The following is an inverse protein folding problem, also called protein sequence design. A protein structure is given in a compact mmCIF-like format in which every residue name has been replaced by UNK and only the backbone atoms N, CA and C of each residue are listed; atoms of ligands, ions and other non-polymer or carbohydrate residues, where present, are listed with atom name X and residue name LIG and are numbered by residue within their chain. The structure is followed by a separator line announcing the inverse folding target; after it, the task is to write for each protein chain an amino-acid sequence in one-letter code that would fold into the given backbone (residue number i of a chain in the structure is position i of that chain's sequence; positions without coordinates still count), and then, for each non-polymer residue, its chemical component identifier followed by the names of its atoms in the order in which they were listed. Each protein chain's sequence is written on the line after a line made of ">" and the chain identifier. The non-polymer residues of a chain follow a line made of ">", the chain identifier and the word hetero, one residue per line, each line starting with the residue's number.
data_IF_687183685992
#
_entry.id   IF_687183685992
#
_cell.length_a   1.000
_cell.length_b   1.000
_cell.length_c   1.000
_cell.angle_alpha   90.00
_cell.angle_beta   90.00
_cell.angle_gamma   90.00
#
_symmetry.space_group_name_H-M   'P 1'
#
loop_
_entity.id
_entity.type
_entity.pdbx_description
1 polymer ?
#
# COMPACT_ATOMS: atom_id res chain seq x y z
N UNK A 1 -48.60 43.58 -9.61
CA UNK A 1 -47.11 42.95 -9.69
C UNK A 1 -46.72 43.64 -8.87
N UNK A 2 -45.94 42.15 -7.59
CA UNK A 2 -45.57 43.14 -6.36
C UNK A 2 -43.91 43.77 -6.85
N UNK A 3 -43.74 44.60 -6.17
CA UNK A 3 -41.67 45.33 -6.49
C UNK A 3 -41.25 44.02 -5.73
N UNK A 4 -40.01 43.11 -6.28
CA UNK A 4 -39.73 42.95 -5.06
C UNK A 4 -38.77 43.78 -4.34
N UNK A 5 -38.72 44.04 -3.50
CA UNK A 5 -37.64 45.18 -2.57
C UNK A 5 -36.00 44.38 -2.69
N UNK A 6 -35.73 45.05 -3.18
CA UNK A 6 -33.90 45.15 -2.93
C UNK A 6 -33.66 45.45 -1.31
N UNK A 7 -33.76 44.37 -0.62
CA UNK A 7 -32.68 43.91 1.03
C UNK A 7 -31.38 44.35 0.58
N UNK A 8 -30.70 45.41 0.58
CA UNK A 8 -29.27 45.10 0.66
C UNK A 8 -28.84 45.11 1.65
N UNK A 9 -27.25 43.66 1.68
CA UNK A 9 -26.97 43.16 2.47
C UNK A 9 -26.93 44.53 3.70
N UNK A 10 -26.61 44.24 5.17
CA UNK A 10 -26.04 45.04 5.92
C UNK A 10 -24.57 44.74 6.24
N UNK A 11 -23.83 45.80 7.20
CA UNK A 11 -22.50 45.59 7.29
C UNK A 11 -22.38 44.25 7.45
N UNK A 12 -23.22 44.82 9.01
CA UNK A 12 -22.30 43.50 10.08
C UNK A 12 -22.72 41.79 9.22
N UNK A 13 -23.57 41.62 8.62
CA UNK A 13 -23.86 39.97 7.60
C UNK A 13 -22.73 39.99 6.83
N UNK A 14 -21.97 40.99 6.13
CA UNK A 14 -20.81 40.50 5.68
C UNK A 14 -20.02 40.36 6.17
N UNK A 15 -19.71 40.96 7.31
CA UNK A 15 -18.12 40.52 8.47
C UNK A 15 -18.78 39.52 8.75
N UNK A 16 -20.17 38.94 9.34
CA UNK A 16 -20.19 37.61 9.87
C UNK A 16 -20.08 36.87 8.51
N UNK A 17 -20.36 36.35 7.65
CA UNK A 17 -20.06 35.99 6.89
C UNK A 17 -18.75 35.85 5.86
N UNK A 18 -17.79 36.69 6.24
CA UNK A 18 -16.16 36.85 5.89
C UNK A 18 -15.90 35.53 6.89
N UNK A 19 -15.95 35.89 8.40
CA UNK A 19 -15.74 35.27 9.30
C UNK A 19 -15.95 33.54 9.59
N UNK A 20 -17.55 33.30 8.94
CA UNK A 20 -17.30 32.05 8.91
C UNK A 20 -16.78 31.61 7.73
N UNK A 21 -16.96 32.27 6.54
CA UNK A 21 -16.14 31.83 5.24
C UNK A 21 -14.53 31.30 5.93
N UNK A 22 -13.79 32.09 6.69
CA UNK A 22 -12.25 32.06 6.79
C UNK A 22 -12.47 31.06 8.05
N UNK A 23 -13.12 30.75 8.94
CA UNK A 23 -13.09 29.85 9.82
C UNK A 23 -13.41 28.33 9.47
N UNK A 24 -13.97 27.64 8.26
CA UNK A 24 -15.13 27.14 7.16
C UNK A 24 -13.56 26.79 6.26
N UNK A 25 -12.93 27.50 6.16
CA UNK A 25 -11.78 27.52 4.96
C UNK A 25 -10.62 26.83 5.39
N UNK A 26 -10.16 27.26 6.75
CA UNK A 26 -9.20 26.86 7.57
C UNK A 26 -9.35 25.61 8.16
N UNK A 27 -10.35 24.98 8.31
CA UNK A 27 -11.28 23.51 8.76
C UNK A 27 -10.92 22.73 7.65
N UNK A 28 -11.12 23.41 6.12
CA UNK A 28 -11.12 22.19 4.88
C UNK A 28 -9.42 22.33 4.38
N UNK A 29 -9.26 22.89 4.70
CA UNK A 29 -6.97 22.75 4.33
C UNK A 29 -6.64 21.96 5.67
N UNK A 30 -7.17 21.69 6.75
CA UNK A 30 -6.48 20.82 7.68
C UNK A 30 -7.08 19.59 7.21
N UNK A 31 -8.21 19.05 7.24
CA UNK A 31 -8.69 18.08 6.71
C UNK A 31 -8.19 17.86 5.20
N UNK A 32 -7.84 18.21 4.14
CA UNK A 32 -7.38 17.86 3.19
C UNK A 32 -4.99 17.57 3.11
N UNK A 33 -4.97 18.27 4.43
CA UNK A 33 -3.24 17.84 4.54
C UNK A 33 -3.18 16.06 5.12
N UNK A 34 -4.43 16.20 5.65
CA UNK A 34 -4.48 14.45 6.66
C UNK A 34 -5.08 13.60 5.55
N UNK A 35 -5.76 13.50 4.69
CA UNK A 35 -5.74 12.72 3.28
C UNK A 35 -4.52 12.68 2.93
N UNK A 36 -4.55 14.24 2.27
CA UNK A 36 -2.88 13.59 1.89
C UNK A 36 -1.50 12.93 2.55
N UNK A 37 -1.51 13.29 3.26
CA UNK A 37 -0.49 12.03 4.55
C UNK A 37 -1.14 10.59 4.24
N UNK A 38 -2.08 10.73 4.87
CA UNK A 38 -3.10 8.84 4.59
C UNK A 38 -2.62 8.15 3.20
N UNK A 39 -2.97 8.84 2.65
CA UNK A 39 -2.81 8.26 0.95
C UNK A 39 -1.28 8.08 0.66
N UNK A 40 -0.73 8.78 0.90
CA UNK A 40 0.63 8.57 0.06
C UNK A 40 1.73 7.12 1.35
N UNK A 41 0.96 7.28 2.44
CA UNK A 41 1.37 5.84 2.93
C UNK A 41 0.48 4.62 2.63
N UNK A 42 -0.94 4.76 2.42
CA UNK A 42 -1.32 4.12 2.14
C UNK A 42 -0.66 3.37 0.63
N UNK A 43 -0.58 3.83 -0.27
CA UNK A 43 0.35 4.13 -1.52
C UNK A 43 1.48 3.11 -1.17
N UNK A 44 2.58 3.28 -0.45
CA UNK A 44 3.68 2.68 -0.23
C UNK A 44 3.58 1.31 0.48
N UNK A 45 2.71 1.08 1.39
CA UNK A 45 1.55 -0.36 1.87
C UNK A 45 1.45 -1.33 0.70
N UNK A 46 0.53 -0.17 -0.01
CA UNK A 46 -0.03 -1.17 -1.29
C UNK A 46 1.28 -1.84 -2.24
N UNK A 47 2.18 -0.93 -2.37
CA UNK A 47 3.45 -1.22 -2.91
C UNK A 47 4.33 -2.65 -2.67
N UNK A 48 4.45 -2.40 -1.39
CA UNK A 48 5.44 -3.20 -0.25
C UNK A 48 4.20 -4.98 -0.40
N UNK A 49 2.91 -4.84 -0.12
CA UNK A 49 2.50 -5.82 -0.83
C UNK A 49 2.63 -6.88 -1.88
N UNK A 50 2.40 -5.64 -2.87
CA UNK A 50 2.17 -6.24 -4.51
C UNK A 50 4.00 -6.90 -4.70
N UNK A 51 5.27 -6.10 -3.89
CA UNK A 51 6.74 -6.61 -4.08
C UNK A 51 6.70 -8.09 -3.66
N UNK A 52 5.95 -8.02 -1.94
CA UNK A 52 5.94 -9.26 -1.49
C UNK A 52 4.78 -10.44 -2.13
N UNK A 53 4.07 -9.92 -2.80
CA UNK A 53 2.72 -11.58 -3.60
C UNK A 53 3.94 -12.20 -4.65
N UNK A 54 4.32 -10.63 -5.61
CA UNK A 54 4.96 -11.23 -6.72
C UNK A 54 6.28 -12.15 -6.19
N UNK A 55 6.80 -11.72 -5.55
CA UNK A 55 8.16 -12.84 -4.99
C UNK A 55 7.82 -13.82 -4.48
N UNK A 56 6.35 -14.48 -3.72
CA UNK A 56 5.80 -15.45 -3.53
C UNK A 56 5.49 -16.64 -4.70
N UNK A 57 4.68 -15.26 -5.46
CA UNK A 57 4.26 -16.30 -7.41
C UNK A 57 5.43 -16.67 -7.92
N UNK A 58 6.85 -16.28 -7.51
CA UNK A 58 7.70 -16.72 -8.15
C UNK A 58 8.50 -17.63 -7.51
N UNK A 59 8.44 -18.04 -6.06
CA UNK A 59 9.30 -18.37 -5.60
C UNK A 59 8.43 -19.60 -5.62
N UNK A 60 7.24 -19.86 -5.35
CA UNK A 60 6.29 -21.48 -5.98
C UNK A 60 6.62 -22.04 -7.14
N UNK A 61 6.82 -21.38 -8.29
CA UNK A 61 7.12 -21.81 -9.62
C UNK A 61 8.71 -22.30 -9.63
N UNK A 62 9.57 -21.79 -8.74
CA UNK A 62 11.35 -22.31 -8.71
C UNK A 62 11.75 -22.64 -7.52
N UNK A 63 10.33 -23.37 -6.76
CA UNK A 63 10.83 -23.82 -5.92
C UNK A 63 12.18 -24.84 -5.71
N UNK A 64 12.70 -25.64 -5.82
CA UNK A 64 13.37 -26.40 -6.27
C UNK A 64 14.70 -25.31 -6.18
N UNK A 65 14.70 -24.15 -6.96
CA UNK A 65 15.91 -23.21 -7.08
C UNK A 65 15.72 -22.03 -5.98
N UNK A 66 14.88 -22.05 -5.14
CA UNK A 66 14.30 -20.89 -4.23
C UNK A 66 15.64 -20.98 -3.24
N UNK A 67 15.95 -19.84 -3.35
CA UNK A 67 16.97 -19.18 -2.38
C UNK A 67 16.65 -17.95 -1.49
N UNK A 68 17.15 -18.32 0.02
CA UNK A 68 17.10 -17.32 0.29
C UNK A 68 17.93 -15.67 0.25
N UNK A 69 17.19 -14.74 0.18
CA UNK A 69 17.78 -13.01 -0.52
C UNK A 69 17.56 -11.96 0.77
N UNK A 70 17.64 -10.80 0.27
CA UNK A 70 17.49 -10.08 -0.21
C UNK A 70 17.56 -8.61 -0.85
N UNK A 71 16.44 -7.65 -1.28
CA UNK A 71 16.50 -7.16 -2.15
C UNK A 71 15.70 -5.34 -1.67
N UNK A 72 16.28 -4.56 -2.01
CA UNK A 72 15.67 -2.94 -2.13
C UNK A 72 15.50 -2.45 -3.24
N UNK A 73 13.73 -2.46 -3.39
CA UNK A 73 13.55 -1.56 -4.40
C UNK A 73 12.47 -0.49 -4.03
N UNK A 74 12.90 0.69 -4.77
CA UNK A 74 12.39 1.89 -4.43
C UNK A 74 11.92 2.28 -2.76
N UNK A 75 13.20 2.58 -1.90
CA UNK A 75 12.81 2.38 -0.44
C UNK A 75 12.44 1.24 0.02
N UNK A 76 11.73 0.39 -0.48
CA UNK A 76 11.21 -0.60 0.16
C UNK A 76 12.39 -1.82 0.66
N UNK A 77 12.56 -2.36 1.85
CA UNK A 77 13.65 -3.34 1.64
C UNK A 77 13.00 -4.10 2.07
N UNK A 78 13.04 -5.55 1.19
CA UNK A 78 12.66 -6.79 1.16
C UNK A 78 13.64 -7.80 1.52
N UNK A 79 13.84 -8.96 2.57
CA UNK A 79 14.27 -9.91 2.83
C UNK A 79 13.54 -11.01 3.64
N UNK A 80 13.93 -11.95 2.29
CA UNK A 80 13.21 -13.43 2.69
C UNK A 80 14.16 -14.72 2.88
N UNK A 81 13.22 -15.52 3.49
CA UNK A 81 13.97 -16.73 3.88
C UNK A 81 13.33 -17.98 3.23
N UNK A 82 13.86 -18.69 2.86
CA UNK A 82 12.95 -20.26 1.98
C UNK A 82 13.80 -21.64 3.03
N UNK A 83 12.69 -22.13 3.44
CA UNK A 83 13.09 -23.36 3.87
C UNK A 83 11.80 -24.36 3.26
N UNK A 84 12.99 -25.62 3.74
CA UNK A 84 11.81 -26.90 2.54
C UNK A 84 11.60 -27.81 3.36
N UNK A 85 10.36 -27.79 4.36
CA UNK A 85 9.62 -28.43 4.89
C UNK A 85 9.40 -30.16 4.74
N UNK A 86 9.49 -30.08 3.01
CA UNK A 86 8.88 -31.61 2.34
C UNK A 86 9.34 -31.18 1.37
N UNK A 87 9.50 -32.24 0.30
CA UNK A 87 9.41 -32.16 -0.99
C UNK A 87 8.47 -31.55 -2.16
N UNK A 88 7.34 -31.19 -1.03
CA UNK A 88 6.32 -31.13 -1.97
C UNK A 88 5.67 -29.29 -1.91
N UNK A 89 6.51 -28.70 -0.60
CA UNK A 89 6.15 -27.60 0.20
C UNK A 89 7.50 -26.80 0.15
N UNK A 90 7.31 -25.30 -0.19
CA UNK A 90 8.30 -24.70 0.81
C UNK A 90 7.60 -23.79 2.02
N UNK A 91 8.39 -23.06 2.93
CA UNK A 91 8.14 -22.53 3.83
C UNK A 91 8.38 -20.74 3.11
N UNK A 92 8.23 -20.09 3.10
CA UNK A 92 8.79 -18.40 3.00
C UNK A 92 8.70 -17.86 4.08
N UNK A 93 8.99 -17.15 4.68
CA UNK A 93 9.30 -16.05 5.29
C UNK A 93 9.74 -14.42 4.62
N UNK A 94 9.20 -13.67 4.81
CA UNK A 94 9.68 -12.15 3.76
C UNK A 94 9.28 -11.51 4.72
N UNK A 95 10.29 -10.49 5.33
CA UNK A 95 10.02 -9.14 6.02
C UNK A 95 10.18 -8.06 4.80
N UNK A 96 9.24 -7.28 4.80
CA UNK A 96 9.21 -6.00 3.56
C UNK A 96 9.45 -4.78 4.96
N UNK A 97 10.31 -3.86 4.96
CA UNK A 97 10.42 -3.00 5.40
C UNK A 97 10.30 -1.36 4.61
N UNK A 98 9.52 -0.46 4.72
CA UNK A 98 9.33 0.56 4.58
C UNK A 98 9.05 1.86 5.01
N UNK A 99 9.96 3.06 4.72
CA UNK A 99 9.80 4.49 5.51
C UNK A 99 8.53 5.00 5.30
N UNK A 100 7.85 5.10 6.41
CA UNK A 100 6.40 6.09 7.16
C UNK A 100 7.09 7.43 7.38
N UNK A 101 5.99 8.25 7.61
CA UNK A 101 6.08 9.17 8.50
C UNK A 101 6.24 9.68 10.07
N UNK A 102 5.81 8.05 10.27
CA UNK A 102 6.22 7.89 12.16
C UNK A 102 7.79 7.10 12.23
N UNK A 103 8.74 7.03 11.34
CA UNK A 103 9.49 6.35 10.86
C UNK A 103 9.46 4.78 10.04
N UNK A 104 10.20 3.91 10.45
CA UNK A 104 10.30 2.46 9.31
C UNK A 104 9.14 1.40 9.89
N UNK A 105 8.42 1.02 8.85
CA UNK A 105 7.56 -0.32 9.42
C UNK A 105 8.19 -1.51 8.88
N UNK A 106 7.82 -2.62 9.35
CA UNK A 106 8.34 -3.67 8.90
C UNK A 106 6.89 -4.62 9.28
N UNK A 107 6.67 -5.15 7.96
CA UNK A 107 5.52 -6.29 7.52
C UNK A 107 6.32 -7.75 7.17
N UNK A 108 5.67 -8.46 8.25
CA UNK A 108 6.16 -10.15 7.56
C UNK A 108 5.45 -10.90 7.52
N UNK A 109 5.42 -11.54 6.13
CA UNK A 109 4.56 -12.35 5.78
C UNK A 109 5.30 -13.90 6.43
N UNK A 110 4.73 -14.76 6.57
CA UNK A 110 4.85 -16.34 6.72
C UNK A 110 3.83 -17.01 5.72
N UNK A 111 4.48 -18.03 4.74
CA UNK A 111 3.60 -18.38 4.00
C UNK A 111 4.19 -19.88 3.65
N UNK A 112 3.28 -21.30 3.41
CA UNK A 112 3.88 -22.43 3.34
C UNK A 112 2.94 -22.06 1.66
N UNK A 113 4.24 -22.99 0.77
CA UNK A 113 3.08 -22.41 -0.44
C UNK A 113 3.61 -23.92 -0.97
N UNK A 114 2.78 -24.24 -1.82
CA UNK A 114 3.04 -25.82 -2.51
C UNK A 114 3.72 -25.87 -3.72
N UNK A 115 4.96 -26.35 -4.19
CA UNK A 115 5.51 -26.14 -5.12
C UNK A 115 4.53 -26.82 -6.20
N UNK A 116 4.43 -26.60 -7.18
CA UNK A 116 4.03 -26.08 -8.77
C UNK A 116 5.04 -26.67 -9.40
N UNK A 117 5.01 -28.00 -9.73
CA UNK A 117 5.84 -29.22 -10.45
C UNK A 117 5.58 -28.30 -12.10
N UNK A 118 6.51 -27.75 -12.96
CA UNK A 118 5.86 -27.94 -14.08
C UNK A 118 5.91 -29.21 -14.59
N UNK A 119 4.43 -29.57 -14.94
CA UNK A 119 4.32 -30.49 -15.56
C UNK A 119 5.11 -30.33 -17.15
N UNK A 120 6.45 -30.69 -17.23
CA UNK A 120 7.48 -30.25 -18.37
C UNK A 120 8.33 -31.52 -18.74
N UNK A 121 7.35 -33.17 -18.08
CA UNK A 121 8.22 -34.51 -18.91
C UNK A 121 7.03 -35.41 -18.83
N UNK A 122 6.09 -35.29 -19.87
CA UNK A 122 4.92 -35.93 -20.58
C UNK A 122 4.74 -35.82 -21.79
N UNK A 123 6.28 -35.55 -22.83
CA UNK A 123 6.67 -35.78 -23.96
C UNK A 123 7.77 -36.73 -23.61
N UNK A 124 7.34 -37.78 -23.69
CA UNK A 124 7.65 -39.36 -23.99
C UNK A 124 7.59 -39.29 -25.59
N UNK A 125 8.23 -39.07 -26.16
CA UNK A 125 8.50 -39.85 -27.41
C UNK A 125 8.15 -41.21 -27.69
N UNK A 126 7.41 -41.45 -28.91
CA UNK A 126 6.89 -42.97 -29.19
C UNK A 126 8.32 -43.98 -29.58
#
# INVERSE_FOLDING_TARGET
>A
MPKAGSTGYTLIEIIIALLLFTIGGLALVSTSALIARATSTDGIRERAGRIAASRLEILSIECQRAVSGRETLQQVESQWSVTLPDSTRIRVVEEVTYPTSQGRLTLRFDSLLPCRRLIADTVSSP
#
